data_IF_921045347546
#
_entry.id   IF_921045347546
#
_cell.length_a   1.000
_cell.length_b   1.000
_cell.length_c   1.000
_cell.angle_alpha   90.00
_cell.angle_beta   90.00
_cell.angle_gamma   90.00
#
_symmetry.space_group_name_H-M   'P 1'
#
loop_
_entity.id
_entity.type
_entity.pdbx_description
1 polymer ?
#
# COMPACT_ATOMS: atom_id res chain seq x y z
N UNK A 1 -16.05 11.61 -34.14
CA UNK A 1 -17.14 11.18 -32.78
C UNK A 1 -16.28 10.54 -31.12
N UNK A 2 -15.71 11.99 -30.59
CA UNK A 2 -14.73 11.40 -29.53
C UNK A 2 -15.60 10.76 -28.29
N UNK A 3 -15.29 9.59 -27.81
CA UNK A 3 -15.99 8.72 -27.36
C UNK A 3 -15.98 9.28 -25.70
N UNK A 4 -17.09 9.62 -24.83
CA UNK A 4 -17.39 10.04 -23.55
C UNK A 4 -16.69 8.51 -22.91
N UNK A 5 -15.88 8.38 -22.26
CA UNK A 5 -15.00 7.88 -21.05
C UNK A 5 -15.24 8.43 -19.76
N UNK A 6 -17.05 8.05 -19.29
CA UNK A 6 -17.15 8.65 -18.47
C UNK A 6 -16.34 7.65 -17.48
N UNK A 7 -15.19 7.89 -16.45
CA UNK A 7 -14.92 7.52 -15.07
C UNK A 7 -15.72 8.52 -14.00
N UNK A 8 -17.08 7.29 -14.30
CA UNK A 8 -17.38 8.13 -12.54
C UNK A 8 -16.56 7.92 -11.33
N UNK A 9 -15.32 8.68 -11.55
CA UNK A 9 -14.82 8.92 -10.62
C UNK A 9 -15.32 9.62 -9.23
N UNK A 10 -15.53 8.69 -8.25
CA UNK A 10 -15.77 9.15 -7.03
C UNK A 10 -14.39 10.30 -6.48
N UNK A 11 -14.83 11.59 -6.50
CA UNK A 11 -13.81 12.14 -6.66
C UNK A 11 -13.57 12.79 -4.84
N UNK A 12 -13.14 11.96 -4.51
CA UNK A 12 -12.21 11.72 -3.27
C UNK A 12 -11.15 11.76 -3.08
N UNK A 13 -10.22 11.43 -3.77
CA UNK A 13 -8.84 11.09 -4.12
C UNK A 13 -8.11 11.78 -4.67
N UNK A 14 -7.76 13.18 -3.98
CA UNK A 14 -7.25 14.33 -4.46
C UNK A 14 -7.29 15.05 -3.82
N UNK A 15 -8.74 15.93 -3.11
CA UNK A 15 -9.11 17.12 -2.74
C UNK A 15 -9.30 16.97 -1.09
N UNK A 16 -9.67 16.09 -0.75
CA UNK A 16 -9.66 15.64 0.74
C UNK A 16 -8.30 15.07 1.34
N UNK A 17 -8.01 15.99 2.86
CA UNK A 17 -7.38 15.19 3.52
C UNK A 17 -7.77 14.23 4.74
N UNK A 18 -8.87 13.09 4.40
CA UNK A 18 -9.21 11.60 4.56
C UNK A 18 -8.18 10.75 4.08
N UNK A 19 -7.47 10.43 5.35
CA UNK A 19 -6.56 9.36 5.07
C UNK A 19 -8.41 7.72 4.95
N UNK A 20 -7.66 7.15 3.83
CA UNK A 20 -8.78 5.49 3.92
C UNK A 20 -8.68 5.31 5.41
N UNK A 21 -9.71 4.54 5.54
CA UNK A 21 -9.81 3.97 7.14
C UNK A 21 -9.37 2.50 6.50
N UNK A 22 -8.11 2.22 7.64
CA UNK A 22 -7.41 0.74 7.15
C UNK A 22 -8.87 -0.37 7.63
N UNK A 23 -9.35 -1.25 7.07
CA UNK A 23 -9.67 -2.08 7.21
C UNK A 23 -9.45 -3.00 8.37
N UNK A 24 -10.09 -3.04 9.44
CA UNK A 24 -9.99 -4.26 11.15
C UNK A 24 -9.32 -5.10 10.75
N UNK A 25 -9.79 -5.55 9.74
CA UNK A 25 -9.66 -7.05 9.50
C UNK A 25 -8.34 -7.22 8.89
N UNK A 26 -6.84 -7.16 9.49
CA UNK A 26 -5.72 -7.46 8.52
C UNK A 26 -4.93 -7.97 9.70
N UNK A 27 -3.35 -8.76 8.97
CA UNK A 27 -2.51 -9.34 10.01
C UNK A 27 -2.11 -8.35 10.54
N UNK A 28 -1.48 -8.63 11.63
CA UNK A 28 -0.44 -7.61 12.37
C UNK A 28 0.73 -6.99 11.84
N UNK A 29 1.25 -8.12 10.54
CA UNK A 29 2.15 -7.33 9.50
C UNK A 29 1.95 -6.75 8.93
N UNK A 30 0.81 -7.32 8.14
CA UNK A 30 -0.65 -6.09 7.07
C UNK A 30 -0.73 -4.95 7.60
N UNK A 31 -1.13 -4.36 8.63
CA UNK A 31 -1.44 -3.25 9.64
C UNK A 31 -0.54 -2.00 9.07
N UNK A 32 0.84 -2.48 9.08
CA UNK A 32 1.92 -1.04 8.42
C UNK A 32 1.52 -0.32 7.59
N UNK A 33 1.84 -1.52 6.73
CA UNK A 33 1.75 -1.36 5.04
C UNK A 33 1.42 -0.53 4.44
N UNK A 34 -0.41 -0.65 4.45
CA UNK A 34 -1.33 0.72 4.03
C UNK A 34 -0.95 2.12 4.52
N UNK A 35 -0.69 2.45 5.66
CA UNK A 35 0.15 3.43 6.92
C UNK A 35 1.26 4.01 5.92
N UNK A 36 2.37 3.19 5.51
CA UNK A 36 3.26 3.93 4.91
C UNK A 36 2.80 3.87 3.40
N UNK A 37 1.74 3.52 2.73
CA UNK A 37 1.26 4.23 1.54
C UNK A 37 0.67 5.13 1.10
N UNK A 38 -0.14 5.24 2.37
CA UNK A 38 -0.92 6.27 2.53
C UNK A 38 -0.53 7.73 2.87
N UNK A 39 0.33 8.30 2.92
CA UNK A 39 1.71 9.26 3.86
C UNK A 39 1.81 10.02 2.62
N UNK A 40 1.12 11.24 2.84
CA UNK A 40 0.58 12.05 2.20
C UNK A 40 1.92 13.16 1.69
N UNK A 41 2.31 13.34 2.54
CA UNK A 41 3.65 14.10 2.32
C UNK A 41 4.67 13.11 1.34
N UNK A 42 5.38 13.84 -0.03
CA UNK A 42 5.91 13.07 -0.71
C UNK A 42 7.70 12.81 -0.17
N UNK A 43 7.63 13.40 0.50
CA UNK A 43 8.85 13.64 1.23
C UNK A 43 9.14 12.29 2.44
N UNK A 44 7.99 12.16 3.09
CA UNK A 44 7.91 10.88 4.23
C UNK A 44 7.25 9.98 3.66
N UNK A 45 6.40 10.15 2.26
CA UNK A 45 6.32 8.87 1.80
C UNK A 45 7.32 7.59 1.38
N UNK A 46 6.82 6.62 1.75
CA UNK A 46 8.01 5.35 1.57
C UNK A 46 7.92 5.04 0.05
N UNK A 47 9.19 4.72 -0.41
CA UNK A 47 9.30 4.53 -2.03
C UNK A 47 9.21 2.82 -1.88
N UNK A 48 9.15 2.62 -3.38
CA UNK A 48 8.62 1.71 -3.82
C UNK A 48 9.34 0.45 -3.35
N UNK A 49 10.59 0.96 -3.12
CA UNK A 49 11.95 0.14 -2.55
C UNK A 49 11.97 -0.39 -0.68
N UNK A 50 11.46 1.05 -0.32
CA UNK A 50 11.17 0.68 1.27
C UNK A 50 10.28 -0.31 1.86
N UNK A 51 9.08 -0.16 0.26
CA UNK A 51 7.78 -0.75 0.78
C UNK A 51 7.64 -2.49 0.21
N UNK A 52 8.27 -2.85 -0.37
CA UNK A 52 9.34 -3.85 -0.85
C UNK A 52 10.18 -4.83 -0.03
N UNK A 53 10.74 -4.14 1.13
CA UNK A 53 11.00 -4.65 2.39
C UNK A 53 10.29 -4.61 3.70
N UNK A 54 8.97 -4.07 3.48
CA UNK A 54 8.14 -4.85 4.92
C UNK A 54 7.96 -5.86 5.21
N UNK A 55 7.68 -6.64 6.23
CA UNK A 55 7.30 -8.00 6.42
C UNK A 55 6.00 -8.43 6.09
N UNK A 56 5.02 -7.37 5.29
CA UNK A 56 3.84 -8.02 4.49
C UNK A 56 4.18 -8.65 3.26
N UNK A 57 5.18 -7.80 2.65
CA UNK A 57 5.65 -8.20 1.25
C UNK A 57 6.85 -9.05 1.11
N UNK A 58 8.02 -8.82 2.07
CA UNK A 58 8.86 -9.80 2.21
C UNK A 58 8.45 -11.35 3.09
N UNK A 59 8.58 -12.12 2.19
CA UNK A 59 8.71 -13.58 2.61
C UNK A 59 10.00 -13.68 3.67
N UNK A 60 9.47 -14.50 4.78
CA UNK A 60 10.57 -14.64 5.82
C UNK A 60 11.69 -15.17 4.75
N UNK A 61 12.60 -15.53 4.76
CA UNK A 61 13.54 -15.73 4.07
C UNK A 61 13.65 -17.02 4.98
N UNK A 62 13.22 -17.91 3.98
CA UNK A 62 13.23 -19.58 4.17
C UNK A 62 14.33 -19.62 3.96
N UNK A 63 15.41 -20.41 5.00
CA UNK A 63 16.60 -20.76 4.16
C UNK A 63 16.30 -22.07 3.87
N UNK A 64 16.92 -22.52 2.82
CA UNK A 64 16.38 -23.57 2.31
C UNK A 64 17.43 -24.50 3.16
N UNK A 65 16.50 -25.17 3.95
CA UNK A 65 17.32 -26.40 5.09
C UNK A 65 17.82 -27.35 3.83
N UNK A 66 18.74 -27.05 3.20
CA UNK A 66 19.53 -28.39 2.61
C UNK A 66 20.60 -29.14 3.33
N UNK A 67 19.02 -30.10 3.71
CA UNK A 67 19.33 -31.50 4.59
C UNK A 67 19.75 -32.49 3.34
N UNK A 68 21.39 -32.27 2.91
CA UNK A 68 22.00 -33.47 2.13
C UNK A 68 22.84 -34.31 2.62
#
# INVERSE_FOLDING_TARGET
>A
MAGDRSVRGDRRIGSSEEMPEIPPAMSAEAEGFPLACFVKGPRERWTAEMLLSHPFVTPPSVFEDEAG
#
